data_IF_062783905923
#
_entry.id   IF_062783905923
#
_cell.length_a   1.000
_cell.length_b   1.000
_cell.length_c   1.000
_cell.angle_alpha   90.00
_cell.angle_beta   90.00
_cell.angle_gamma   90.00
#
_symmetry.space_group_name_H-M   'P 1'
#
loop_
_entity.id
_entity.type
_entity.pdbx_description
1 polymer ?
#
# COMPACT_ATOMS: atom_id res chain seq x y z
N UNK A 1 -14.92 -15.84 -8.11
CA UNK A 1 -13.50 -16.36 -7.12
C UNK A 1 -13.33 -14.73 -7.17
N UNK A 2 -13.00 -14.85 -6.04
CA UNK A 2 -11.91 -13.11 -5.70
C UNK A 2 -10.40 -13.44 -6.37
N UNK A 3 -10.59 -12.21 -6.79
CA UNK A 3 -8.85 -11.97 -7.21
C UNK A 3 -7.60 -11.92 -6.13
N UNK A 4 -6.64 -12.98 -6.57
CA UNK A 4 -5.62 -12.97 -5.88
C UNK A 4 -4.69 -11.70 -5.82
N UNK A 5 -3.64 -11.14 -4.75
CA UNK A 5 -2.94 -10.01 -4.92
C UNK A 5 -2.18 -10.25 -5.60
N UNK A 6 -1.78 -11.07 -6.56
CA UNK A 6 -0.83 -11.40 -8.11
C UNK A 6 -1.73 -11.06 -8.78
N UNK A 7 -2.88 -10.91 -9.38
CA UNK A 7 -4.03 -10.59 -10.45
C UNK A 7 -4.56 -8.69 -10.28
N UNK A 8 -4.74 -8.70 -8.89
CA UNK A 8 -4.79 -7.13 -8.44
C UNK A 8 -3.68 -6.54 -8.79
N UNK A 9 -2.11 -6.82 -8.49
CA UNK A 9 -1.25 -6.07 -9.10
C UNK A 9 -0.37 -6.27 -10.73
N UNK A 10 -1.38 -6.93 -11.15
CA UNK A 10 -0.39 -7.50 -12.37
C UNK A 10 -0.87 -6.55 -13.59
N UNK A 11 -2.23 -5.97 -13.16
CA UNK A 11 -2.89 -4.33 -14.00
C UNK A 11 -2.15 -3.70 -13.78
N UNK A 12 -1.31 -3.15 -13.07
CA UNK A 12 -0.38 -2.36 -12.56
C UNK A 12 0.86 -2.25 -13.20
N UNK A 13 1.34 -3.47 -12.61
CA UNK A 13 2.79 -4.26 -13.35
C UNK A 13 3.19 -3.80 -14.70
N UNK A 14 1.91 -4.13 -15.40
CA UNK A 14 1.85 -4.46 -17.28
C UNK A 14 1.30 -2.84 -17.68
N UNK A 15 1.40 -1.84 -16.85
CA UNK A 15 1.30 -0.13 -17.37
C UNK A 15 1.99 0.32 -16.39
N UNK A 16 3.48 0.00 -16.71
CA UNK A 16 4.94 0.47 -15.77
C UNK A 16 4.72 2.00 -15.55
N UNK A 17 3.75 3.00 -15.00
CA UNK A 17 4.33 4.22 -14.30
C UNK A 17 4.64 3.62 -12.56
N UNK A 18 6.25 4.21 -12.87
CA UNK A 18 7.35 3.89 -11.58
C UNK A 18 6.68 4.76 -10.27
N UNK A 19 6.17 6.05 -10.43
CA UNK A 19 5.05 6.35 -8.88
C UNK A 19 4.29 5.61 -8.67
N UNK A 20 3.32 4.91 -9.79
CA UNK A 20 2.51 3.50 -9.42
C UNK A 20 2.84 2.89 -8.71
N UNK A 21 4.04 2.07 -8.75
CA UNK A 21 4.80 1.34 -8.21
C UNK A 21 5.11 1.29 -7.48
N UNK A 22 5.58 2.49 -6.63
CA UNK A 22 5.69 2.84 -5.26
C UNK A 22 4.32 2.84 -4.12
N UNK A 23 3.50 3.41 -4.61
CA UNK A 23 2.00 3.07 -4.16
C UNK A 23 2.14 1.84 -3.69
N UNK A 24 1.75 1.41 -4.69
CA UNK A 24 1.56 -0.01 -4.76
C UNK A 24 2.43 -1.48 -3.73
N UNK A 25 3.36 -1.14 -4.17
CA UNK A 25 4.64 -1.72 -3.55
C UNK A 25 4.79 -1.42 -1.57
N UNK A 26 4.36 -0.08 -1.64
CA UNK A 26 3.99 0.44 -0.06
C UNK A 26 2.71 -0.17 0.22
N UNK A 27 1.56 -0.19 -0.27
CA UNK A 27 0.64 -0.94 0.08
C UNK A 27 0.56 -2.17 0.16
N UNK A 28 1.60 -3.18 -0.51
CA UNK A 28 1.67 -4.80 -0.40
C UNK A 28 2.29 -5.25 0.93
N UNK A 29 3.37 -4.25 1.34
CA UNK A 29 4.56 -3.96 2.54
C UNK A 29 3.07 -4.09 3.89
N UNK A 30 2.30 -3.26 3.67
CA UNK A 30 1.26 -3.19 4.96
C UNK A 30 0.59 -4.20 4.97
N UNK A 31 -0.06 -4.72 4.11
CA UNK A 31 -1.20 -5.93 3.76
C UNK A 31 -0.35 -7.02 4.30
N UNK A 32 0.72 -7.53 3.35
CA UNK A 32 1.89 -8.00 4.38
C UNK A 32 1.84 -8.08 5.86
N UNK A 33 2.26 -7.02 6.24
CA UNK A 33 2.50 -6.88 7.95
C UNK A 33 0.93 -7.20 7.78
N UNK A 34 -0.54 -6.37 7.75
CA UNK A 34 -1.47 -6.94 8.78
C UNK A 34 -1.62 -8.79 8.77
N UNK A 35 -1.58 -8.98 7.78
CA UNK A 35 -1.39 -10.73 8.17
C UNK A 35 -0.35 -10.81 8.80
N UNK A 36 0.75 -10.80 8.86
CA UNK A 36 1.79 -11.14 9.84
C UNK A 36 1.19 -10.78 11.58
N UNK A 37 0.47 -9.56 11.71
CA UNK A 37 -0.10 -9.20 13.01
C UNK A 37 -1.19 -10.21 13.39
N UNK A 38 -2.05 -10.92 12.15
CA UNK A 38 -3.53 -11.32 11.96
C UNK A 38 -4.66 -10.78 12.39
N UNK A 39 -4.50 -9.37 11.84
CA UNK A 39 -5.36 -8.49 11.80
C UNK A 39 -6.50 -8.74 10.64
N UNK A 40 -7.97 -8.73 10.63
CA UNK A 40 -9.34 -8.43 10.11
C UNK A 40 -8.86 -7.09 9.26
N UNK A 41 -9.75 -7.19 8.14
CA UNK A 41 -9.62 -5.48 8.01
C UNK A 41 -10.44 -4.61 8.55
N UNK A 42 -11.28 -5.65 8.97
CA UNK A 42 -12.19 -4.48 10.11
C UNK A 42 -11.56 -4.05 11.87
N UNK A 43 -10.70 -5.20 11.62
CA UNK A 43 -9.79 -4.29 13.01
C UNK A 43 -8.66 -3.25 12.72
N UNK A 44 -8.14 -3.26 11.46
CA UNK A 44 -7.32 -1.88 10.90
C UNK A 44 -8.50 -0.87 10.35
N UNK A 45 -9.28 -1.00 10.58
CA UNK A 45 -10.31 -0.03 10.22
C UNK A 45 -10.66 0.70 11.05
N UNK A 46 -11.19 -0.07 12.21
CA UNK A 46 -10.88 0.19 13.94
C UNK A 46 -9.78 1.31 14.36
N UNK A 47 -8.27 0.71 14.37
CA UNK A 47 -7.12 0.99 14.49
C UNK A 47 -7.30 2.23 13.86
N UNK A 48 -7.43 2.52 12.66
CA UNK A 48 -7.11 3.13 11.69
C UNK A 48 -8.63 4.42 11.95
N UNK A 49 -9.33 4.28 12.71
CA UNK A 49 -10.75 5.26 12.75
C UNK A 49 -10.93 5.67 11.58
N UNK A 50 -11.36 4.55 10.55
CA UNK A 50 -12.02 4.62 9.08
C UNK A 50 -13.24 3.98 9.07
N UNK A 51 -13.96 3.34 8.26
CA UNK A 51 -15.13 2.58 7.77
C UNK A 51 -14.02 1.18 7.57
N UNK A 52 -14.83 0.14 7.61
CA UNK A 52 -14.03 -1.00 7.04
C UNK A 52 -13.99 -0.95 5.23
N UNK A 53 -15.67 -0.18 5.12
CA UNK A 53 -15.27 0.02 3.55
C UNK A 53 -14.02 0.47 2.99
N UNK A 54 -13.55 1.59 3.53
CA UNK A 54 -12.38 2.48 3.38
C UNK A 54 -10.81 1.62 3.04
N UNK A 55 -10.72 0.62 4.33
CA UNK A 55 -9.76 -0.53 4.06
C UNK A 55 -9.87 -1.68 3.11
N UNK A 56 -10.80 -1.88 2.49
CA UNK A 56 -11.46 -2.87 1.78
C UNK A 56 -11.54 -2.12 0.20
N UNK A 57 -11.66 -0.70 0.23
CA UNK A 57 -11.28 -0.60 -1.36
C UNK A 57 -9.86 -0.12 -1.80
N UNK A 58 -8.83 0.54 -0.24
CA UNK A 58 -7.54 0.60 -0.23
C UNK A 58 -6.89 -0.92 -0.39
N UNK A 59 -7.16 -2.41 -0.06
CA UNK A 59 -6.62 -3.28 -0.02
C UNK A 59 -6.69 -3.62 -1.67
N UNK A 60 -7.95 -3.04 -2.21
CA UNK A 60 -8.46 -4.02 -3.73
C UNK A 60 -7.92 -3.24 -4.39
N UNK A 61 -7.94 -1.97 -4.52
CA UNK A 61 -7.44 -0.72 -5.87
C UNK A 61 -8.43 -0.72 -6.31
N UNK A 62 -9.26 -1.39 -6.12
CA UNK A 62 -10.54 -0.87 -7.24
C UNK A 62 -11.04 0.36 -7.83
N UNK A 63 -10.66 1.58 -6.71
CA UNK A 63 -11.21 2.98 -7.15
C UNK A 63 -10.19 4.10 -7.28
N UNK A 64 -9.09 3.48 -7.83
CA UNK A 64 -7.83 4.14 -7.63
C UNK A 64 -6.60 3.93 -6.48
N UNK A 65 -5.18 4.45 -6.82
CA UNK A 65 -4.48 4.60 -5.81
C UNK A 65 -5.04 5.06 -4.56
N UNK A 66 -4.30 4.83 -3.14
CA UNK A 66 -4.60 5.41 -1.99
C UNK A 66 -3.93 6.73 -2.03
N UNK A 67 -4.21 7.26 -1.14
CA UNK A 67 -3.40 8.65 -0.57
C UNK A 67 -2.54 8.41 -0.18
N UNK A 68 -1.66 8.92 0.05
CA UNK A 68 -0.39 9.12 1.05
C UNK A 68 -1.24 9.06 2.61
N UNK A 69 -2.36 9.98 2.64
CA UNK A 69 -2.58 10.33 4.16
C UNK A 69 -3.61 8.77 4.03
N UNK A 70 -3.94 7.75 3.64
CA UNK A 70 -4.43 6.75 3.28
C UNK A 70 -3.51 5.82 4.14
N UNK A 71 -2.43 6.01 3.43
CA UNK A 71 -1.34 4.98 3.77
C UNK A 71 -0.92 4.86 4.89
N UNK A 72 -0.70 6.15 5.40
CA UNK A 72 -0.13 7.06 7.04
C UNK A 72 -1.18 6.28 8.02
N UNK A 73 -2.40 6.40 7.97
CA UNK A 73 -3.30 5.62 8.67
C UNK A 73 -3.32 4.61 8.62
N UNK A 74 -3.14 3.60 7.75
CA UNK A 74 -2.87 2.26 7.39
C UNK A 74 -2.15 1.92 8.27
N UNK A 75 -0.51 2.61 7.88
CA UNK A 75 0.76 2.09 8.49
C UNK A 75 0.78 1.97 9.75
N UNK A 76 0.03 3.25 10.89
CA UNK A 76 -0.06 2.99 12.10
C UNK A 76 -0.70 2.23 12.77
N UNK A 77 -2.20 1.74 12.23
CA UNK A 77 -2.64 0.72 12.47
C UNK A 77 -1.90 -0.65 12.17
N UNK A 78 -1.26 -1.17 11.59
CA UNK A 78 -0.27 -1.88 11.70
C UNK A 78 1.09 -1.75 12.06
N UNK A 79 1.14 -1.18 12.97
CA UNK A 79 2.47 -0.48 13.46
C UNK A 79 4.05 -0.41 12.92
N UNK A 80 3.45 0.19 11.62
CA UNK A 80 4.44 0.83 10.83
C UNK A 80 4.51 2.12 11.01
N UNK A 81 6.09 2.65 10.87
CA UNK A 81 6.29 4.15 11.46
C UNK A 81 6.66 4.68 9.48
N UNK A 82 5.49 4.99 8.34
CA UNK A 82 5.88 5.61 7.31
C UNK A 82 6.44 6.22 7.41
N UNK A 83 7.80 6.48 6.89
CA UNK A 83 8.79 7.51 6.57
C UNK A 83 9.23 7.68 5.00
N UNK A 84 9.03 8.80 4.61
CA UNK A 84 9.54 9.16 3.34
C UNK A 84 11.19 9.88 3.23
N UNK A 85 12.03 9.30 2.72
CA UNK A 85 13.17 10.09 2.40
C UNK A 85 13.24 10.17 1.04
N UNK A 86 14.33 11.54 0.73
CA UNK A 86 14.83 11.98 -0.64
C UNK A 86 16.06 11.66 -1.03
N UNK A 87 16.13 10.76 -1.94
CA UNK A 87 17.46 9.86 -2.66
C UNK A 87 17.86 10.27 -3.68
N UNK A 88 19.08 11.18 -3.71
CA UNK A 88 19.69 12.12 -4.79
C UNK A 88 19.88 10.35 -5.74
N UNK A 89 19.75 11.31 -7.21
CA UNK A 89 20.16 9.83 -8.17
C UNK A 89 21.80 9.71 -8.25
N UNK A 90 22.29 8.91 -8.13
CA UNK A 90 23.58 8.62 -8.62
C UNK A 90 24.00 9.28 -9.78
N UNK A 91 24.90 10.11 -9.65
CA UNK A 91 25.40 10.54 -10.97
C UNK A 91 26.47 9.55 -11.66
N UNK A 92 25.57 9.01 -12.59
CA UNK A 92 25.93 7.57 -14.05
C UNK A 92 27.20 8.56 -14.01
N UNK A 93 27.64 9.68 -13.99
CA UNK A 93 28.60 10.45 -15.20
C UNK A 93 30.08 10.88 -14.18
N UNK A 94 30.62 9.79 -13.95
CA UNK A 94 32.00 9.44 -13.48
C UNK A 94 32.65 7.82 -13.88
N UNK A 95 32.72 7.77 -14.91
CA UNK A 95 33.53 6.33 -15.54
C UNK A 95 33.68 7.14 -17.08
#
# INVERSE_FOLDING_TARGET
MARTWNEITADYRSNANPETMLIVDALTELVVRRIDLGLTQAEVAKRANVPQSTIARIESLNKGLPSLKSLVKYANAVEIDLRLALIPFEDEAKN
#
